data_IF_778818913797
#
_entry.id   IF_778818913797
#
_cell.length_a   1.000
_cell.length_b   1.000
_cell.length_c   1.000
_cell.angle_alpha   90.00
_cell.angle_beta   90.00
_cell.angle_gamma   90.00
#
_symmetry.space_group_name_H-M   'P 1'
#
loop_
_entity.id
_entity.type
_entity.pdbx_description
1 polymer ?
#
# COMPACT_ATOMS: atom_id res chain seq x y z
N UNK A 1 -12.97 4.67 -11.81
CA UNK A 1 -13.25 3.33 -12.56
C UNK A 1 -12.04 2.74 -12.72
N UNK A 2 -11.82 1.41 -12.30
CA UNK A 2 -9.99 0.75 -12.12
C UNK A 2 -9.26 1.38 -11.28
N UNK A 3 -10.10 1.91 -10.20
CA UNK A 3 -9.72 2.45 -8.56
C UNK A 3 -9.27 1.23 -7.79
N UNK A 4 -8.31 0.74 -7.54
CA UNK A 4 -8.24 0.37 -5.78
C UNK A 4 -8.44 1.19 -4.75
N UNK A 5 -9.27 0.25 -4.20
CA UNK A 5 -10.19 1.04 -3.12
C UNK A 5 -10.02 -0.32 -1.50
N UNK A 6 -10.02 0.13 -0.52
CA UNK A 6 -9.99 -0.67 0.60
C UNK A 6 -11.21 -0.09 1.39
N UNK A 7 -11.95 -1.14 1.55
CA UNK A 7 -13.27 -0.88 2.66
C UNK A 7 -12.72 -1.88 4.27
N UNK A 8 -12.54 -0.85 4.86
CA UNK A 8 -12.08 -1.25 6.61
C UNK A 8 -13.08 -2.63 6.84
N UNK A 9 -12.15 -3.87 7.51
CA UNK A 9 -12.65 -4.93 7.67
C UNK A 9 -13.69 -5.54 6.71
N UNK A 10 -13.92 -4.65 6.04
CA UNK A 10 -15.08 -6.22 4.45
C UNK A 10 -14.29 -6.51 3.56
N UNK A 11 -13.49 -5.49 2.58
CA UNK A 11 -13.06 -5.78 1.54
C UNK A 11 -11.46 -5.08 0.72
N UNK A 12 -10.94 -5.49 0.20
CA UNK A 12 -10.22 -4.69 -1.15
C UNK A 12 -9.91 -5.08 -2.02
N UNK A 13 -10.11 -4.44 -3.01
CA UNK A 13 -9.70 -4.77 -4.73
C UNK A 13 -10.10 -3.22 -5.50
N UNK A 14 -10.17 -3.95 -6.82
CA UNK A 14 -9.98 -2.51 -8.19
C UNK A 14 -11.83 -2.26 -8.30
N UNK A 15 -12.44 -1.25 -8.47
CA UNK A 15 -13.46 -0.81 -8.95
C UNK A 15 -13.71 -1.36 -10.35
N UNK A 16 -14.32 -2.15 -10.23
CA UNK A 16 -14.91 -2.57 -12.11
C UNK A 16 -16.40 -1.65 -12.55
N UNK A 17 -17.61 -1.88 -11.83
CA UNK A 17 -18.46 -0.92 -11.86
C UNK A 17 -19.73 -0.94 -10.63
N UNK A 18 -19.83 0.70 -10.92
CA UNK A 18 -20.75 1.18 -9.83
C UNK A 18 -22.53 1.22 -10.41
N UNK A 19 -22.89 0.86 -9.71
CA UNK A 19 -24.64 0.68 -10.03
C UNK A 19 -25.05 1.28 -9.03
N UNK A 20 -26.39 1.68 -9.05
CA UNK A 20 -27.23 2.54 -8.75
C UNK A 20 -27.50 2.11 -6.45
N UNK A 21 -27.62 0.95 -6.19
CA UNK A 21 -27.95 -0.06 -5.60
C UNK A 21 -26.57 -0.70 -4.84
N UNK A 22 -25.29 -0.91 -5.88
CA UNK A 22 -24.44 -1.91 -5.41
C UNK A 22 -23.10 -1.64 -6.36
N UNK A 23 -22.32 -1.68 -6.04
CA UNK A 23 -20.45 -1.89 -6.42
C UNK A 23 -20.26 -2.87 -6.85
N UNK A 24 -19.72 -3.43 -7.95
CA UNK A 24 -18.75 -4.54 -8.15
C UNK A 24 -17.64 -4.24 -7.79
N UNK A 25 -16.41 -4.68 -7.21
CA UNK A 25 -15.17 -4.79 -6.71
C UNK A 25 -14.46 -6.23 -7.14
N UNK A 26 -13.13 -6.13 -7.86
CA UNK A 26 -13.00 -7.28 -8.04
C UNK A 26 -11.88 -7.36 -6.99
N UNK A 27 -11.14 -8.70 -6.21
CA UNK A 27 -10.54 -8.72 -5.11
C UNK A 27 -9.32 -9.09 -5.99
N UNK A 28 -8.14 -9.35 -5.48
CA UNK A 28 -6.89 -9.75 -5.85
C UNK A 28 -6.82 -10.83 -6.43
N UNK A 29 -7.66 -12.25 -5.83
CA UNK A 29 -7.56 -13.32 -6.10
C UNK A 29 -8.31 -13.29 -7.52
N UNK A 30 -8.81 -12.66 -8.07
CA UNK A 30 -9.95 -12.16 -9.77
C UNK A 30 -10.80 -12.68 -9.33
N UNK A 31 -11.42 -13.07 -7.97
CA UNK A 31 -13.00 -12.92 -7.45
C UNK A 31 -13.58 -11.61 -7.83
N UNK A 32 -15.30 -11.96 -7.31
CA UNK A 32 -16.09 -10.69 -7.84
C UNK A 32 -16.53 -10.62 -6.51
N UNK A 33 -17.01 -9.48 -6.11
CA UNK A 33 -17.74 -9.34 -4.81
C UNK A 33 -18.23 -7.84 -5.11
N UNK A 34 -20.00 -7.86 -4.54
CA UNK A 34 -21.19 -7.18 -5.08
C UNK A 34 -21.03 -6.68 -3.51
N UNK A 35 -20.97 -5.08 -3.79
CA UNK A 35 -21.37 -4.55 -2.20
C UNK A 35 -22.54 -3.76 -2.19
N UNK A 36 -23.37 -3.40 -1.17
CA UNK A 36 -24.21 -2.69 -1.66
C UNK A 36 -23.90 -1.15 -0.98
N UNK A 37 -24.32 -0.27 -1.59
CA UNK A 37 -23.80 1.33 -1.77
C UNK A 37 -23.85 1.89 -0.25
N UNK A 38 -25.04 1.56 0.80
CA UNK A 38 -24.75 1.86 2.16
C UNK A 38 -23.66 1.66 2.99
N UNK A 39 -23.18 0.48 2.55
CA UNK A 39 -21.65 0.23 3.56
C UNK A 39 -20.33 0.59 3.02
N UNK A 40 -20.28 1.53 1.89
CA UNK A 40 -19.43 2.29 2.19
C UNK A 40 -19.97 3.84 2.35
N UNK A 41 -20.59 4.12 2.85
CA UNK A 41 -21.59 5.08 3.94
C UNK A 41 -21.17 5.26 5.15
N UNK A 42 -21.43 3.74 5.56
CA UNK A 42 -20.97 3.29 7.20
C UNK A 42 -19.75 3.46 7.20
N UNK A 43 -18.91 2.77 6.22
CA UNK A 43 -17.31 2.24 6.51
C UNK A 43 -16.31 3.07 6.26
N UNK A 44 -15.34 3.04 6.68
CA UNK A 44 -14.39 4.03 5.97
C UNK A 44 -13.63 3.65 4.82
N UNK A 45 -13.58 4.29 3.59
CA UNK A 45 -13.40 3.74 2.29
C UNK A 45 -12.01 4.30 1.88
N UNK A 46 -10.73 3.65 1.71
CA UNK A 46 -9.67 4.31 1.83
C UNK A 46 -9.15 4.05 0.03
N UNK A 47 -8.77 5.44 -0.74
CA UNK A 47 -8.70 5.21 -1.98
C UNK A 47 -6.59 4.59 -2.08
N UNK A 48 -6.13 3.86 -2.58
CA UNK A 48 -5.04 3.82 -2.65
C UNK A 48 -4.58 3.92 -3.91
N UNK A 49 -4.94 4.24 -5.06
CA UNK A 49 -4.93 4.59 -6.34
C UNK A 49 -4.90 5.93 -6.29
N UNK A 50 -5.36 6.70 -5.15
CA UNK A 50 -4.85 8.23 -5.21
C UNK A 50 -3.61 8.38 -4.10
N UNK A 51 -2.79 7.74 -3.59
CA UNK A 51 -1.92 7.62 -2.76
C UNK A 51 -0.58 8.22 -3.71
N UNK A 52 -0.43 9.69 -3.10
CA UNK A 52 0.61 10.02 -4.21
C UNK A 52 2.40 9.71 -3.68
N UNK A 53 2.72 8.87 -2.44
CA UNK A 53 3.53 8.95 -1.68
C UNK A 53 3.64 7.38 -0.86
N UNK A 54 3.81 6.54 -1.27
CA UNK A 54 4.10 5.24 -0.23
C UNK A 54 5.24 5.30 0.40
N UNK A 55 5.33 4.86 1.86
CA UNK A 55 6.28 4.71 3.06
C UNK A 55 6.43 3.02 2.54
N UNK A 56 8.06 2.69 2.71
CA UNK A 56 8.97 1.48 3.04
C UNK A 56 9.38 1.52 3.91
N UNK A 57 8.64 0.56 4.77
CA UNK A 57 9.56 0.32 6.25
C UNK A 57 10.22 -0.84 6.07
N UNK A 58 11.32 -0.83 6.12
CA UNK A 58 12.27 -2.49 6.31
C UNK A 58 13.15 -2.21 7.43
N UNK A 59 13.01 -3.44 8.24
CA UNK A 59 13.87 -4.20 9.10
C UNK A 59 14.98 -4.60 9.01
N UNK A 60 16.37 -4.61 8.90
CA UNK A 60 17.86 -5.22 8.83
C UNK A 60 18.38 -5.77 10.13
N UNK A 61 18.48 -6.42 10.11
CA UNK A 61 19.16 -7.94 10.94
C UNK A 61 20.24 -7.95 10.59
N UNK A 62 21.50 -7.64 11.12
CA UNK A 62 23.07 -7.45 11.47
C UNK A 62 23.25 -8.54 12.17
N UNK A 63 24.70 -9.21 11.77
CA UNK A 63 25.02 -10.36 12.87
C UNK A 63 25.63 -9.35 13.85
N UNK A 64 25.61 -10.10 15.19
CA UNK A 64 26.61 -9.55 16.25
C UNK A 64 27.60 -9.16 16.50
N UNK A 65 28.40 -9.74 15.24
CA UNK A 65 30.25 -9.55 14.99
C UNK A 65 30.60 -8.75 14.21
N UNK A 66 29.50 -8.03 14.07
CA UNK A 66 30.01 -6.69 12.65
C UNK A 66 30.37 -5.64 13.97
N UNK A 67 31.55 -4.69 13.10
CA UNK A 67 31.75 -3.77 14.26
C UNK A 67 31.48 -2.08 13.73
N UNK A 68 31.29 -1.43 14.92
CA UNK A 68 30.58 -0.32 14.48
C UNK A 68 31.04 -0.03 13.71
N UNK A 69 31.93 0.41 13.02
CA UNK A 69 32.74 0.98 11.81
C UNK A 69 32.01 0.30 10.50
N UNK A 70 31.41 -0.87 10.27
CA UNK A 70 30.86 -1.50 9.87
C UNK A 70 29.67 -1.01 9.54
N UNK A 71 29.16 -1.06 10.90
CA UNK A 71 27.60 -0.56 10.70
C UNK A 71 27.26 1.15 10.72
N UNK A 72 28.09 1.48 10.39
CA UNK A 72 28.43 3.03 10.28
C UNK A 72 28.22 2.95 8.47
N UNK A 73 29.12 2.40 7.75
CA UNK A 73 29.56 2.11 6.82
C UNK A 73 28.16 1.96 5.86
N UNK A 74 27.40 0.72 6.67
CA UNK A 74 26.36 0.08 5.83
C UNK A 74 25.27 1.38 5.56
N UNK A 75 24.86 2.12 6.89
CA UNK A 75 23.78 3.37 7.09
C UNK A 75 24.03 4.39 5.80
N UNK A 76 25.61 4.69 6.06
CA UNK A 76 25.72 5.65 4.80
C UNK A 76 25.92 5.22 3.34
N UNK A 77 26.07 4.26 3.10
CA UNK A 77 25.79 3.41 1.68
C UNK A 77 24.44 3.52 1.22
N UNK A 78 23.64 3.17 2.52
CA UNK A 78 22.25 2.98 2.44
C UNK A 78 21.21 4.27 2.54
N UNK A 79 21.70 5.41 3.28
CA UNK A 79 21.41 6.14 3.03
C UNK A 79 21.69 6.98 1.61
N UNK A 80 23.00 6.86 1.27
CA UNK A 80 23.39 7.38 -0.33
C UNK A 80 22.58 6.69 -1.49
N UNK A 81 22.14 5.99 -1.11
CA UNK A 81 21.45 4.66 -2.25
C UNK A 81 20.17 5.19 -2.06
N UNK A 82 19.62 5.68 -1.20
CA UNK A 82 18.36 6.07 -1.06
C UNK A 82 17.85 7.73 -1.58
N UNK A 83 18.87 8.23 -1.43
CA UNK A 83 19.10 9.89 -1.40
C UNK A 83 19.09 10.33 -3.38
N UNK A 84 20.33 9.03 -4.08
CA UNK A 84 20.83 9.04 -5.12
C UNK A 84 19.43 8.48 -6.11
N UNK A 85 18.69 7.57 -5.62
CA UNK A 85 17.31 7.09 -6.54
C UNK A 85 16.22 8.27 -6.07
N UNK A 86 16.30 9.38 -7.14
CA UNK A 86 14.78 10.09 -7.44
C UNK A 86 13.65 9.58 -7.10
N UNK A 87 13.35 8.35 -6.73
CA UNK A 87 11.79 7.65 -5.94
C UNK A 87 11.25 8.94 -4.68
N UNK A 88 11.89 9.69 -4.56
CA UNK A 88 11.61 9.88 -3.01
C UNK A 88 11.09 11.29 -3.07
N UNK A 89 11.12 12.18 -4.38
CA UNK A 89 10.59 13.56 -4.40
C UNK A 89 9.52 13.54 -4.45
#
# INVERSE_FOLDING_TARGET
>A
MGDWIIVEDIIEGIVERIGFGSTVVRKFDKSLAIIPNFQFAENAVINVSATTNWIISWVITLQYNTTVEQLKKIRDEIEKYITTIKIIK
#
